data_IF_719745268330
#
_entry.id   IF_719745268330
#
_cell.length_a   1.000
_cell.length_b   1.000
_cell.length_c   1.000
_cell.angle_alpha   90.00
_cell.angle_beta   90.00
_cell.angle_gamma   90.00
#
_symmetry.space_group_name_H-M   'P 1'
#
loop_
_entity.id
_entity.type
_entity.pdbx_description
1 polymer ?
#
# COMPACT_ATOMS: atom_id res chain seq x y z
N UNK A 1 -1.55 15.05 -0.80
CA UNK A 1 -0.58 15.85 -1.26
C UNK A 1 -0.13 14.26 -2.80
N UNK A 2 0.10 15.37 -4.22
CA UNK A 2 0.03 14.37 -5.50
C UNK A 2 0.90 13.35 -5.47
N UNK A 3 2.19 13.57 -4.23
CA UNK A 3 3.69 13.30 -5.23
C UNK A 3 4.09 11.89 -3.78
N UNK A 4 3.02 11.76 -2.93
CA UNK A 4 3.16 11.22 -1.25
C UNK A 4 2.55 9.97 -1.74
N UNK A 5 3.48 9.16 -1.32
CA UNK A 5 2.64 7.84 -1.54
C UNK A 5 2.84 7.13 -0.11
N UNK A 6 2.05 6.28 0.48
CA UNK A 6 1.80 5.99 1.54
C UNK A 6 2.19 4.31 1.54
N UNK A 7 2.69 3.52 2.69
CA UNK A 7 2.73 2.32 2.44
C UNK A 7 2.57 1.63 4.08
N UNK A 8 1.48 1.29 4.30
CA UNK A 8 1.04 0.81 5.73
C UNK A 8 0.65 -1.12 6.04
N UNK A 9 0.78 -1.36 6.98
CA UNK A 9 0.46 -2.77 7.57
C UNK A 9 -0.14 -2.55 8.49
N UNK A 10 -1.34 -3.12 8.62
CA UNK A 10 -2.21 -3.03 9.36
C UNK A 10 -2.47 -4.35 10.35
N UNK A 11 -2.47 -4.62 11.39
CA UNK A 11 -2.39 -6.13 12.22
C UNK A 11 -2.77 -5.73 13.50
N UNK A 12 -3.80 -6.92 14.23
CA UNK A 12 -4.13 -7.10 15.38
C UNK A 12 -2.97 -7.35 16.15
N UNK A 13 -2.61 -7.16 17.41
CA UNK A 13 -1.51 -7.43 18.05
C UNK A 13 -1.82 -8.53 19.11
N UNK A 14 -0.87 -9.44 19.93
CA UNK A 14 -1.17 -10.30 20.46
C UNK A 14 -2.19 -10.17 21.91
N UNK A 15 -2.31 -9.04 22.29
CA UNK A 15 -3.88 -9.03 23.19
C UNK A 15 -4.96 -8.36 22.14
N UNK A 16 -5.16 -8.55 20.97
CA UNK A 16 -6.37 -8.21 20.02
C UNK A 16 -6.64 -6.46 19.59
N UNK A 17 -5.47 -5.96 19.83
CA UNK A 17 -5.47 -4.23 19.68
C UNK A 17 -5.03 -4.33 18.16
N UNK A 18 -5.81 -3.12 17.92
CA UNK A 18 -4.95 -2.58 16.46
C UNK A 18 -3.32 -2.33 16.90
N UNK A 19 -2.55 -2.62 15.63
CA UNK A 19 -1.54 -2.23 15.12
C UNK A 19 -1.35 -1.36 13.90
N UNK A 20 -0.67 -1.11 13.30
CA UNK A 20 -0.04 -0.47 12.24
C UNK A 20 1.51 0.37 12.14
N UNK A 21 1.95 -0.14 11.07
CA UNK A 21 3.55 0.21 10.93
C UNK A 21 4.04 0.42 9.64
N UNK A 22 3.92 1.83 8.87
CA UNK A 22 4.37 2.36 7.96
C UNK A 22 4.75 3.27 7.98
N UNK A 23 5.11 3.84 6.88
CA UNK A 23 5.87 5.29 6.27
C UNK A 23 5.65 5.35 4.83
N UNK A 24 5.80 6.64 4.72
CA UNK A 24 5.48 7.54 3.66
C UNK A 24 6.89 7.34 2.88
N UNK A 25 6.88 8.10 1.55
CA UNK A 25 7.79 8.39 0.05
C UNK A 25 7.25 9.26 -0.22
N UNK A 26 8.27 10.00 -1.04
CA UNK A 26 7.98 11.23 -1.87
C UNK A 26 8.43 10.72 -3.24
N UNK A 27 7.20 10.70 -4.62
CA UNK A 27 7.65 9.99 -5.63
C UNK A 27 7.08 11.24 -6.72
N UNK A 28 7.94 12.12 -8.05
CA UNK A 28 7.77 12.69 -8.77
C UNK A 28 6.54 12.46 -9.97
N UNK A 29 5.58 13.08 -9.96
CA UNK A 29 4.47 12.88 -10.71
C UNK A 29 3.90 11.70 -10.61
N UNK A 30 2.85 11.45 -9.43
CA UNK A 30 2.48 10.17 -8.81
C UNK A 30 1.23 9.90 -9.51
N UNK A 31 0.42 10.87 -9.79
CA UNK A 31 -1.06 11.32 -10.72
C UNK A 31 -0.51 11.02 -12.04
N UNK A 32 0.32 11.40 -12.64
CA UNK A 32 0.57 11.77 -13.93
C UNK A 32 1.18 10.93 -14.91
N UNK A 33 1.56 9.56 -14.03
CA UNK A 33 2.90 8.62 -14.75
C UNK A 33 1.96 6.98 -14.13
N UNK A 34 2.41 6.47 -15.23
CA UNK A 34 2.70 4.93 -14.49
C UNK A 34 4.00 4.70 -13.22
N UNK A 35 3.45 3.76 -12.57
CA UNK A 35 4.76 3.81 -11.47
C UNK A 35 4.38 2.12 -10.89
N UNK A 36 5.40 1.48 -11.40
CA UNK A 36 5.11 0.00 -10.82
C UNK A 36 5.15 -0.01 -9.04
N UNK A 37 4.40 -0.57 -8.56
CA UNK A 37 4.09 -0.52 -6.93
C UNK A 37 4.11 -2.48 -6.60
N UNK A 38 5.10 -2.43 -5.99
CA UNK A 38 5.41 -4.23 -5.56
C UNK A 38 5.11 -4.21 -4.66
N UNK A 39 4.87 -5.35 -3.85
CA UNK A 39 5.10 -6.31 -2.45
C UNK A 39 5.86 -7.48 -2.53
N UNK A 40 7.11 -7.73 -1.99
CA UNK A 40 7.46 -9.07 -1.60
C UNK A 40 7.00 -9.18 0.02
N UNK A 41 6.43 -10.46 -0.61
CA UNK A 41 5.93 -11.20 0.83
C UNK A 41 6.31 -12.45 1.23
N UNK A 42 7.53 -12.68 2.35
CA UNK A 42 7.92 -13.77 2.93
C UNK A 42 7.66 -14.70 3.73
N UNK A 43 7.87 -15.29 4.16
CA UNK A 43 7.68 -16.12 5.84
C UNK A 43 8.20 -15.29 7.02
N UNK A 44 9.60 -14.29 6.19
CA UNK A 44 10.51 -13.46 7.36
C UNK A 44 10.21 -12.31 7.18
N UNK A 45 10.04 -11.43 6.12
CA UNK A 45 9.65 -10.24 5.85
C UNK A 45 8.57 -10.02 4.97
N UNK A 46 8.01 -8.51 5.20
CA UNK A 46 7.11 -8.48 3.63
C UNK A 46 7.53 -7.05 3.41
N UNK A 47 7.90 -6.42 2.73
CA UNK A 47 8.83 -5.31 1.33
C UNK A 47 7.69 -4.61 0.95
N UNK A 48 7.50 -3.51 0.41
CA UNK A 48 6.48 -2.50 -0.58
C UNK A 48 7.83 -1.58 -0.74
N UNK A 49 7.91 -1.47 -2.12
CA UNK A 49 8.43 -0.83 -3.07
C UNK A 49 7.83 -0.01 -3.93
N UNK A 50 8.66 1.11 -4.69
CA UNK A 50 7.70 1.69 -6.02
C UNK A 50 9.10 1.81 -7.12
N UNK A 51 9.00 1.37 -8.25
CA UNK A 51 10.10 1.23 -9.35
C UNK A 51 10.82 0.57 -8.48
N UNK A 52 10.98 -0.46 -7.83
CA UNK A 52 12.36 -1.23 -7.37
C UNK A 52 13.02 -0.56 -6.18
N UNK A 53 12.53 0.19 -5.55
CA UNK A 53 12.73 1.22 -4.56
C UNK A 53 12.16 0.76 -3.40
N UNK A 54 12.73 -0.07 -2.35
CA UNK A 54 12.11 -0.41 -0.72
C UNK A 54 11.68 1.15 -0.27
N UNK A 55 10.86 1.40 0.08
CA UNK A 55 10.65 2.54 1.72
C UNK A 55 9.98 1.94 2.46
N UNK A 56 9.53 1.12 3.16
CA UNK A 56 8.97 0.65 4.11
C UNK A 56 8.87 -1.03 4.23
N UNK A 57 9.48 -1.93 5.05
CA UNK A 57 9.17 -3.26 5.73
C UNK A 57 9.03 -3.37 6.72
N UNK A 58 8.15 -4.58 6.89
CA UNK A 58 7.83 -4.77 8.31
C UNK A 58 8.31 -7.13 8.92
N UNK A 59 8.14 -7.25 9.49
CA UNK A 59 9.27 -8.53 10.12
C UNK A 59 7.67 -9.23 10.02
N UNK A 60 7.84 -10.52 9.60
CA UNK A 60 6.56 -11.15 9.73
C UNK A 60 7.30 -12.34 10.96
N UNK A 61 6.35 -12.49 11.93
CA UNK A 61 6.75 -13.22 13.24
C UNK A 61 5.72 -13.26 13.65
N UNK A 62 5.20 -14.08 15.17
CA UNK A 62 4.47 -14.30 15.75
C UNK A 62 3.18 -13.17 16.16
N UNK A 63 4.10 -12.19 16.74
CA UNK A 63 3.48 -10.68 16.94
C UNK A 63 2.92 -9.72 16.00
N UNK A 64 3.42 -10.45 14.37
CA UNK A 64 3.10 -9.68 13.09
C UNK A 64 2.52 -10.95 12.49
N UNK A 65 1.64 -11.44 12.54
CA UNK A 65 1.58 -12.80 11.63
C UNK A 65 1.09 -12.69 10.82
N UNK A 66 1.70 -12.66 9.46
CA UNK A 66 1.27 -12.39 7.82
C UNK A 66 1.63 -13.61 7.36
N UNK A 67 0.47 -14.55 8.00
CA UNK A 67 0.74 -16.43 7.26
C UNK A 67 -0.20 -16.56 6.49
N UNK A 68 -1.72 -16.01 6.99
CA UNK A 68 -3.03 -16.19 6.33
C UNK A 68 -3.49 -15.53 4.91
N UNK A 69 -4.02 -16.51 4.26
CA UNK A 69 -3.84 -15.91 2.35
C UNK A 69 -4.71 -14.79 2.58
N UNK A 70 -4.26 -14.10 1.67
CA UNK A 70 -5.26 -12.13 1.20
C UNK A 70 -5.28 -12.43 0.19
N UNK A 71 -6.23 -11.46 -0.08
CA UNK A 71 -6.43 -10.96 -1.76
C UNK A 71 -6.24 -9.48 -2.35
N UNK A 72 -5.95 -9.63 -3.52
CA UNK A 72 -5.54 -7.97 -3.88
C UNK A 72 -7.19 -7.10 -4.03
N UNK A 73 -6.98 -6.08 -3.32
CA UNK A 73 -8.01 -5.00 -3.56
C UNK A 73 -7.36 -3.67 -4.73
N UNK A 74 -8.20 -3.41 -5.62
CA UNK A 74 -7.66 -2.32 -6.21
C UNK A 74 -8.80 -1.51 -5.82
N UNK A 75 -8.75 -0.27 -5.57
CA UNK A 75 -9.74 0.80 -5.13
C UNK A 75 -9.03 2.23 -5.56
N UNK A 76 -10.50 3.18 -5.32
CA UNK A 76 -10.00 3.88 -5.20
C UNK A 76 -10.85 5.06 -4.68
N UNK A 77 -10.78 5.51 -3.39
CA UNK A 77 -11.60 6.36 -2.61
C UNK A 77 -11.77 8.24 -2.47
N UNK A 78 -12.82 8.52 -2.44
CA UNK A 78 -12.62 9.91 -1.96
C UNK A 78 -13.17 10.38 -0.81
N UNK A 79 -12.27 11.60 -0.80
CA UNK A 79 -12.51 12.03 1.05
C UNK A 79 -11.45 11.19 1.85
N UNK A 80 -12.29 11.57 3.29
CA UNK A 80 -11.49 10.78 4.22
C UNK A 80 -10.80 11.76 5.11
N UNK A 81 -9.23 10.85 5.74
CA UNK A 81 -8.44 11.63 6.19
C UNK A 81 -7.13 11.97 5.58
N UNK A 82 -6.95 10.83 4.16
CA UNK A 82 -6.04 11.15 3.04
C UNK A 82 -6.71 11.68 2.14
N UNK A 83 -7.52 11.77 1.44
CA UNK A 83 -8.16 12.29 0.36
C UNK A 83 -8.30 13.72 1.22
N UNK A 84 -8.70 13.94 2.10
CA UNK A 84 -9.58 15.58 2.38
C UNK A 84 -10.46 15.66 1.82
N UNK A 85 -10.71 17.44 1.60
CA UNK A 85 -12.48 17.89 1.55
C UNK A 85 -11.93 17.41 -0.34
N UNK A 86 -13.09 17.16 -0.82
CA UNK A 86 -13.79 17.09 -2.11
C UNK A 86 -14.34 18.41 -2.29
N UNK A 87 -13.40 18.71 -3.49
CA UNK A 87 -13.78 19.89 -4.28
C UNK A 87 -15.41 19.99 -4.50
N UNK A 88 -15.89 21.58 -4.82
CA UNK A 88 -17.16 20.72 -4.99
C UNK A 88 -17.72 21.47 -6.64
N UNK A 89 -16.75 21.19 -7.42
CA UNK A 89 -16.21 21.56 -9.00
C UNK A 89 -16.02 19.82 -9.06
N UNK A 90 -15.75 19.30 -8.08
CA UNK A 90 -15.35 17.50 -8.82
C UNK A 90 -16.31 17.19 -9.52
N UNK A 91 -15.62 16.46 -10.55
CA UNK A 91 -17.32 15.42 -11.22
C UNK A 91 -16.77 14.07 -11.46
N UNK A 92 -15.22 14.06 -11.66
CA UNK A 92 -15.01 12.98 -12.12
C UNK A 92 -13.29 12.50 -12.04
N UNK A 93 -13.09 11.52 -11.74
CA UNK A 93 -11.20 11.16 -11.84
C UNK A 93 -11.52 9.50 -12.04
N UNK A 94 -10.45 9.22 -12.43
CA UNK A 94 -9.99 7.51 -12.25
C UNK A 94 -8.58 7.44 -12.25
N UNK A 95 -8.81 5.61 -12.20
CA UNK A 95 -7.44 5.19 -11.77
C UNK A 95 -7.37 4.24 -12.42
N UNK A 96 -5.75 4.20 -13.56
CA UNK A 96 -6.13 3.56 -15.21
C UNK A 96 -4.80 2.54 -13.90
N UNK A 97 -4.68 1.05 -14.36
CA UNK A 97 -4.06 -0.01 -13.93
C UNK A 97 -3.87 -0.39 -15.51
N UNK A 98 -2.28 -0.59 -15.71
CA UNK A 98 -2.06 -1.38 -16.99
C UNK A 98 -1.87 -2.81 -16.41
N UNK A 99 -1.30 -3.36 -15.81
CA UNK A 99 -1.21 -5.00 -15.58
C UNK A 99 -1.61 -4.71 -13.59
N UNK A 100 -1.37 -6.38 -13.13
CA UNK A 100 -1.24 -6.94 -11.89
C UNK A 100 -1.01 -8.39 -12.23
N UNK A 101 0.52 -8.53 -11.51
CA UNK A 101 0.74 -9.69 -12.04
C UNK A 101 1.81 -10.20 -10.35
N UNK A 102 1.20 -11.56 -10.32
CA UNK A 102 1.17 -12.54 -9.00
C UNK A 102 2.42 -13.33 -9.42
N UNK A 103 3.39 -13.90 -8.60
CA UNK A 103 4.49 -14.41 -8.73
C UNK A 103 4.83 -15.20 -7.22
N UNK A 104 4.46 -16.41 -7.61
CA UNK A 104 5.78 -17.46 -6.26
C UNK A 104 6.24 -17.96 -6.39
N UNK A 105 7.01 -18.09 -5.62
CA UNK A 105 8.14 -19.04 -5.30
C UNK A 105 7.52 -20.88 -5.19
N UNK A 106 7.90 -21.44 -6.02
CA UNK A 106 8.12 -22.84 -5.75
C UNK A 106 8.57 -23.96 -4.86
#
# INVERSE_FOLDING_TARGET
AKNELYGYFHFANPDGSYGSHGDKTNISNASGTYKVYSMIWTDKVIRILVDNNEFVSITNNDNVPYDNPHYLLLNIAMGGNLGGEVPSNFTEDRMEIDYVRVFQRN
#
